data_IF_428353773899
#
_entry.id   IF_428353773899
#
_cell.length_a   1.000
_cell.length_b   1.000
_cell.length_c   1.000
_cell.angle_alpha   90.00
_cell.angle_beta   90.00
_cell.angle_gamma   90.00
#
_symmetry.space_group_name_H-M   'P 1'
#
loop_
_entity.id
_entity.type
_entity.pdbx_description
1 polymer ?
#
# COMPACT_ATOMS: atom_id res chain seq x y z
N UNK A 1 -23.31 6.03 -15.96
CA UNK A 1 -23.52 6.72 -14.25
C UNK A 1 -21.90 7.39 -14.69
N UNK A 2 -21.51 8.85 -14.37
CA UNK A 2 -20.53 9.71 -14.86
C UNK A 2 -19.66 9.20 -13.26
N UNK A 3 -18.95 8.16 -13.65
CA UNK A 3 -17.49 8.15 -12.41
C UNK A 3 -16.95 9.26 -12.69
N UNK A 4 -17.22 10.25 -11.64
CA UNK A 4 -16.64 11.41 -11.34
C UNK A 4 -14.68 10.92 -10.78
N UNK A 5 -14.27 10.93 -11.90
CA UNK A 5 -12.54 10.52 -10.92
C UNK A 5 -12.55 11.74 -9.80
N UNK A 6 -12.99 11.40 -8.60
CA UNK A 6 -12.09 12.19 -7.45
C UNK A 6 -11.01 11.48 -6.91
N UNK A 7 -9.95 13.31 -8.06
CA UNK A 7 -8.76 13.13 -7.51
C UNK A 7 -8.80 13.72 -6.30
N UNK A 8 -8.36 12.89 -5.63
CA UNK A 8 -7.42 13.16 -4.39
C UNK A 8 -6.35 14.75 -3.98
N UNK A 9 -6.15 15.89 -3.29
CA UNK A 9 -5.51 16.39 -3.73
C UNK A 9 -4.74 16.66 -2.32
N UNK A 10 -3.56 17.16 -1.70
CA UNK A 10 -2.94 17.83 -1.04
C UNK A 10 -3.87 18.91 -0.25
N UNK A 11 -4.15 18.50 0.95
CA UNK A 11 -5.06 19.10 1.88
C UNK A 11 -7.03 18.60 1.86
N UNK A 12 -7.01 17.57 1.51
CA UNK A 12 -7.87 17.29 0.94
C UNK A 12 -8.67 15.97 2.50
N UNK A 13 -9.40 16.05 2.23
CA UNK A 13 -10.00 15.18 3.92
C UNK A 13 -9.49 13.26 3.09
N UNK A 14 -8.82 12.33 3.94
CA UNK A 14 -8.68 11.11 3.55
C UNK A 14 -9.95 10.51 3.02
N UNK A 15 -10.09 9.54 2.25
CA UNK A 15 -10.67 8.57 2.27
C UNK A 15 -11.06 7.75 2.99
N UNK A 16 -10.13 7.55 3.57
CA UNK A 16 -10.36 6.73 5.22
C UNK A 16 -10.57 7.36 6.19
N UNK A 17 -11.23 6.70 6.81
CA UNK A 17 -11.84 7.18 8.93
C UNK A 17 -10.63 7.29 9.10
N UNK A 18 -10.15 8.24 10.27
CA UNK A 18 -9.05 8.37 11.00
C UNK A 18 -8.99 7.11 12.05
N UNK A 19 -7.83 6.69 12.53
CA UNK A 19 -7.58 5.50 13.58
C UNK A 19 -7.97 6.35 14.79
N UNK A 20 -8.06 7.59 15.07
CA UNK A 20 -7.84 8.31 16.06
C UNK A 20 -6.59 9.26 16.01
N UNK A 21 -6.96 10.58 17.11
CA UNK A 21 -5.87 11.51 17.43
C UNK A 21 -4.52 10.71 18.45
N UNK A 22 -3.28 10.90 17.40
CA UNK A 22 -2.36 10.30 17.87
C UNK A 22 -1.88 9.35 17.49
N UNK A 23 -2.83 8.46 16.83
CA UNK A 23 -3.05 6.82 16.63
C UNK A 23 -2.02 6.59 14.93
N UNK A 24 -1.55 5.86 14.77
CA UNK A 24 -0.60 5.31 13.17
C UNK A 24 -1.68 4.39 12.86
N UNK A 25 -1.63 4.85 11.37
CA UNK A 25 -2.14 3.29 10.35
C UNK A 25 -1.97 3.61 9.53
N UNK A 26 -2.01 1.89 8.35
CA UNK A 26 -1.20 1.71 7.62
C UNK A 26 -2.29 0.94 7.14
N UNK A 27 -2.81 0.83 5.46
CA UNK A 27 -3.76 0.39 5.24
C UNK A 27 -3.22 0.33 3.32
N UNK A 28 -3.72 -1.07 2.56
CA UNK A 28 -3.48 -0.84 1.53
C UNK A 28 -5.00 -1.32 0.56
N UNK A 29 -5.42 -0.28 -0.21
CA UNK A 29 -6.96 -0.62 -0.51
C UNK A 29 -6.55 -0.04 -2.17
N UNK A 30 -8.55 -0.13 -2.55
CA UNK A 30 -8.52 0.43 -3.88
C UNK A 30 -9.31 1.66 -3.77
N UNK A 31 -8.65 2.95 -4.19
CA UNK A 31 -9.16 4.10 -3.93
C UNK A 31 -9.67 4.61 -5.34
N UNK A 32 -10.69 4.51 -5.80
CA UNK A 32 -11.51 5.23 -7.06
C UNK A 32 -10.75 4.47 -8.40
N UNK A 33 -10.81 3.10 -8.36
CA UNK A 33 -10.23 2.07 -9.11
C UNK A 33 -8.56 2.03 -9.20
N UNK A 34 -7.82 2.79 -8.09
CA UNK A 34 -6.29 3.11 -8.03
C UNK A 34 -5.81 2.06 -6.82
N UNK A 35 -4.83 1.39 -6.75
CA UNK A 35 -4.26 0.27 -5.94
C UNK A 35 -3.50 1.50 -4.93
N UNK A 36 -3.83 1.71 -4.12
CA UNK A 36 -3.58 2.49 -2.91
C UNK A 36 -2.72 2.48 -1.81
N UNK A 37 -1.94 2.97 -1.23
CA UNK A 37 -0.86 2.64 0.08
C UNK A 37 -1.56 4.22 0.76
N UNK A 38 -2.35 3.93 2.03
CA UNK A 38 -2.51 4.94 3.25
C UNK A 38 -1.68 4.86 4.20
N UNK A 39 -0.79 6.19 4.29
CA UNK A 39 -0.29 6.16 5.72
C UNK A 39 -0.59 6.90 6.53
N UNK A 40 -0.83 7.11 7.37
CA UNK A 40 -1.86 7.60 8.59
C UNK A 40 -0.55 7.83 9.59
N UNK A 41 -0.02 9.12 9.99
CA UNK A 41 1.14 9.24 10.97
C UNK A 41 0.32 10.03 11.98
N UNK A 42 0.41 10.44 13.22
CA UNK A 42 0.45 11.48 13.59
C UNK A 42 1.71 12.80 13.75
N UNK A 43 1.17 14.05 13.48
CA UNK A 43 2.35 15.15 13.87
C UNK A 43 3.64 14.67 12.68
N UNK A 44 2.70 14.44 11.09
CA UNK A 44 3.50 14.77 10.16
C UNK A 44 4.20 15.85 9.96
N UNK A 45 5.80 15.33 9.57
CA UNK A 45 6.81 16.23 9.76
C UNK A 45 7.34 16.20 8.16
N UNK A 46 8.38 17.55 7.72
CA UNK A 46 8.42 17.24 6.16
C UNK A 46 9.43 16.42 5.81
N UNK A 47 9.84 15.56 6.99
CA UNK A 47 10.81 14.21 6.85
C UNK A 47 9.87 13.41 6.07
N UNK A 48 8.84 12.93 6.63
CA UNK A 48 7.48 12.22 6.19
C UNK A 48 7.18 12.58 4.96
N UNK A 49 6.59 13.58 4.35
CA UNK A 49 6.68 14.13 3.22
C UNK A 49 7.48 13.96 2.24
N UNK A 50 8.82 14.11 2.30
CA UNK A 50 10.18 14.01 1.62
C UNK A 50 10.51 12.66 1.22
N UNK A 51 9.98 12.03 2.20
CA UNK A 51 10.17 10.68 2.00
C UNK A 51 8.96 9.38 0.94
N UNK A 52 7.64 10.23 1.83
CA UNK A 52 6.77 9.73 0.41
C UNK A 52 7.09 10.40 -1.02
N UNK A 53 7.52 11.46 -1.14
CA UNK A 53 7.66 12.22 -2.22
C UNK A 53 9.27 11.59 -2.87
N UNK A 54 9.51 10.65 -2.28
CA UNK A 54 10.84 9.98 -2.14
C UNK A 54 10.77 9.12 -3.56
N UNK A 55 12.02 8.73 -4.53
CA UNK A 55 12.14 7.41 -4.93
C UNK A 55 12.00 6.05 -4.10
N UNK A 56 10.85 5.14 -4.79
CA UNK A 56 10.48 3.98 -3.76
C UNK A 56 12.03 3.17 -4.17
N UNK A 57 12.48 2.40 -2.86
CA UNK A 57 13.35 1.40 -3.13
C UNK A 57 13.12 0.13 -4.39
N UNK A 58 11.69 -0.09 -3.34
CA UNK A 58 11.28 -1.73 -4.51
C UNK A 58 9.63 -1.71 -3.80
N UNK A 59 9.17 -2.90 -4.43
CA UNK A 59 7.63 -3.64 -3.95
C UNK A 59 7.97 -4.81 -3.60
N UNK A 60 7.34 -5.75 -2.76
CA UNK A 60 7.36 -6.89 -2.40
C UNK A 60 5.48 -7.05 -2.14
N UNK A 61 5.30 -8.16 -2.80
CA UNK A 61 4.04 -8.92 -2.09
C UNK A 61 4.07 -10.39 -1.67
N UNK A 62 3.64 -10.56 -0.86
CA UNK A 62 3.29 -11.94 -0.37
C UNK A 62 1.94 -12.42 0.09
N UNK A 63 1.48 -13.30 -1.02
CA UNK A 63 0.56 -14.34 -1.25
C UNK A 63 0.09 -15.56 -0.17
N UNK A 64 -0.67 -15.75 0.74
CA UNK A 64 -0.69 -16.94 1.70
C UNK A 64 -2.21 -18.13 1.07
N UNK A 65 -2.28 -18.63 1.13
CA UNK A 65 -3.66 -19.70 1.18
C UNK A 65 -4.75 -18.53 2.12
N UNK A 66 -4.46 -18.11 2.94
CA UNK A 66 -5.34 -17.18 3.81
C UNK A 66 -5.45 -15.95 3.37
N UNK A 67 -4.62 -15.10 2.57
CA UNK A 67 -4.11 -13.77 2.35
C UNK A 67 -4.18 -13.91 0.96
N UNK A 68 -5.14 -14.48 0.21
CA UNK A 68 -4.90 -15.10 -1.47
C UNK A 68 -4.69 -13.57 -2.03
N UNK A 69 -5.45 -12.74 -1.25
CA UNK A 69 -5.09 -10.85 -2.41
C UNK A 69 -3.78 -10.32 -2.30
N UNK A 70 -3.21 -10.22 -0.83
CA UNK A 70 -1.93 -10.32 -0.70
C UNK A 70 -1.59 -9.14 0.40
N UNK A 71 -0.30 -9.63 1.29
CA UNK A 71 0.17 -8.45 2.06
C UNK A 71 1.27 -7.53 0.71
N UNK A 72 0.91 -5.92 0.36
CA UNK A 72 1.44 -5.48 -0.36
C UNK A 72 2.87 -4.64 0.52
N UNK A 73 3.58 -4.27 -0.01
CA UNK A 73 4.52 -4.09 0.76
C UNK A 73 5.76 -3.29 0.07
N UNK A 74 5.70 -1.53 0.61
CA UNK A 74 6.32 -0.90 -0.33
C UNK A 74 7.81 0.06 0.74
N UNK A 75 8.51 -0.01 -0.03
CA UNK A 75 10.23 0.06 0.57
C UNK A 75 10.14 2.03 0.29
N UNK A 76 10.75 2.57 1.39
CA UNK A 76 10.36 4.01 0.96
C UNK A 76 11.71 4.50 1.27
N UNK A 77 12.90 5.06 0.38
CA UNK A 77 13.95 5.62 1.03
C UNK A 77 13.52 7.48 1.63
N UNK A 78 14.41 7.54 2.79
CA UNK A 78 14.18 8.95 3.27
C UNK A 78 15.47 9.45 3.49
N UNK A 79 15.58 10.86 3.49
CA UNK A 79 16.73 11.49 3.69
C UNK A 79 18.15 10.73 4.29
N UNK A 80 18.01 10.28 4.90
CA UNK A 80 19.33 9.62 5.87
C UNK A 80 19.67 8.46 6.05
N UNK A 81 19.49 7.95 4.20
CA UNK A 81 19.64 6.71 3.59
C UNK A 81 19.00 5.81 4.40
N UNK A 82 17.68 6.23 5.35
CA UNK A 82 17.03 5.02 6.30
C UNK A 82 15.57 4.56 5.44
N UNK A 83 15.45 3.23 5.06
CA UNK A 83 15.03 2.49 4.81
C UNK A 83 13.41 2.29 5.72
N UNK A 84 12.01 2.75 5.12
CA UNK A 84 10.80 3.03 5.32
C UNK A 84 10.06 1.66 4.61
N UNK A 85 9.98 0.01 5.66
CA UNK A 85 9.34 -0.74 5.07
C UNK A 85 8.00 -0.26 5.44
N UNK A 86 6.91 -0.25 4.66
CA UNK A 86 5.59 -0.24 4.61
C UNK A 86 4.68 -1.21 4.36
N UNK A 87 4.19 -2.39 5.18
CA UNK A 87 3.34 -3.29 5.00
C UNK A 87 2.03 -3.36 5.52
N UNK A 88 0.99 -3.93 4.38
CA UNK A 88 -0.31 -3.73 4.90
C UNK A 88 -1.02 -4.39 3.69
N UNK A 89 -2.28 -5.38 4.33
CA UNK A 89 -3.29 -6.10 3.87
C UNK A 89 -3.54 -5.20 2.39
N UNK A 90 -3.73 -5.92 1.53
CA UNK A 90 -4.92 -5.24 0.33
C UNK A 90 -6.13 -5.89 1.04
N UNK A 91 -6.57 -4.73 1.22
CA UNK A 91 -8.40 -5.03 2.05
C UNK A 91 -8.80 -3.83 1.61
N UNK A 92 -10.08 -4.11 0.67
CA UNK A 92 -11.33 -3.45 0.40
C UNK A 92 -12.61 -4.31 0.35
N UNK A 93 -14.09 -2.80 0.21
CA UNK A 93 -14.85 -3.46 0.34
C UNK A 93 -15.04 -5.04 -0.94
N UNK A 94 -15.87 -6.18 -0.42
CA UNK A 94 -15.94 -6.61 -1.54
C UNK A 94 -16.41 -6.52 -3.25
N UNK A 95 -17.43 -6.08 -3.35
CA UNK A 95 -17.69 -5.67 -4.26
C UNK A 95 -16.62 -4.40 -4.97
N UNK A 96 -15.89 -3.95 -4.40
CA UNK A 96 -14.73 -2.68 -5.23
C UNK A 96 -13.48 -3.57 -5.32
N UNK A 97 -13.29 -4.78 -5.01
CA UNK A 97 -12.24 -5.72 -5.38
C UNK A 97 -12.82 -6.33 -6.11
N UNK A 98 -13.60 -7.07 -6.32
CA UNK A 98 -14.43 -7.46 -7.27
C UNK A 98 -14.73 -7.21 -9.17
N UNK A 99 -14.79 -5.55 -9.13
CA UNK A 99 -15.50 -4.74 -10.07
C UNK A 99 -13.49 -4.53 -10.25
N UNK A 100 -13.01 -4.29 -9.59
CA UNK A 100 -11.46 -3.74 -10.10
C UNK A 100 -10.58 -4.95 -10.57
N UNK A 101 -11.22 -5.97 -10.44
CA UNK A 101 -10.61 -7.49 -10.53
C UNK A 101 -11.21 -8.34 -12.18
N UNK A 102 -12.33 -7.06 -12.03
CA UNK A 102 -12.73 -7.64 -13.72
C UNK A 102 -12.34 -6.91 -14.50
N UNK A 103 -12.01 -5.41 -14.20
CA UNK A 103 -11.09 -4.43 -14.90
C UNK A 103 -9.80 -4.73 -15.31
N UNK A 104 -9.16 -4.49 -16.60
CA UNK A 104 -8.15 -4.61 -17.10
C UNK A 104 -7.57 -3.19 -17.19
N UNK A 105 -6.85 -2.53 -16.21
CA UNK A 105 -6.69 -1.51 -15.50
C UNK A 105 -5.70 -1.28 -17.16
N UNK A 106 -5.58 -0.04 -17.78
CA UNK A 106 -4.79 0.79 -18.64
C UNK A 106 -3.08 1.28 -18.19
N UNK A 107 -3.44 1.21 -16.74
CA UNK A 107 -3.07 1.66 -15.62
C UNK A 107 -2.37 1.07 -14.79
N UNK A 108 -0.57 1.09 -14.45
CA UNK A 108 -0.25 0.19 -13.46
C UNK A 108 0.55 1.22 -12.48
N UNK A 109 -0.22 2.19 -12.08
CA UNK A 109 -0.13 2.99 -11.21
C UNK A 109 -0.50 2.65 -9.41
N UNK A 110 0.44 2.50 -8.47
CA UNK A 110 0.59 2.46 -7.03
C UNK A 110 0.24 3.88 -6.58
N UNK A 111 -0.54 4.68 -5.93
CA UNK A 111 -1.18 5.71 -4.87
C UNK A 111 -0.52 5.64 -3.82
N UNK A 112 0.58 6.42 -3.18
CA UNK A 112 1.01 6.63 -2.21
C UNK A 112 0.48 7.71 -1.51
N UNK A 113 0.53 7.54 -0.85
CA UNK A 113 -0.83 8.71 0.65
C UNK A 113 -0.72 9.16 1.71
N UNK A 114 0.09 10.36 1.89
CA UNK A 114 0.87 10.19 3.33
C UNK A 114 -0.72 11.64 4.15
N UNK A 115 -1.23 10.68 5.28
CA UNK A 115 -2.43 11.61 5.75
C UNK A 115 -1.57 11.94 7.21
N UNK A 116 -2.25 12.78 8.13
CA UNK A 116 -1.94 13.57 9.11
C UNK A 116 -3.46 13.16 9.55
N UNK A 117 -3.27 11.83 11.22
CA UNK A 117 -4.26 11.10 11.72
C UNK A 117 -4.74 12.34 12.85
N UNK A 118 -4.51 13.44 13.54
CA UNK A 118 -4.67 14.42 13.96
C UNK A 118 -6.04 15.36 13.03
N UNK A 119 -5.65 15.49 11.94
CA UNK A 119 -6.27 16.29 11.03
C UNK A 119 -7.38 15.48 9.96
N UNK A 120 -7.32 14.10 9.76
CA UNK A 120 -7.23 13.12 8.96
C UNK A 120 -7.44 13.81 7.79
N UNK A 121 -6.14 14.83 7.57
CA UNK A 121 -6.00 15.09 5.83
C UNK A 121 -4.84 15.07 5.26
N UNK A 122 -4.80 14.83 3.74
CA UNK A 122 -3.61 14.30 2.99
C UNK A 122 -2.78 15.59 3.19
N UNK A 123 -1.25 15.00 3.59
CA UNK A 123 -0.02 15.90 3.34
C UNK A 123 0.61 15.92 2.33
N UNK A 124 0.77 14.58 1.95
CA UNK A 124 1.44 14.03 0.81
C UNK A 124 0.42 13.18 0.24
N UNK A 125 1.00 13.01 -1.74
CA UNK A 125 0.46 12.46 -2.48
C UNK A 125 1.35 12.04 -3.79
N UNK A 126 2.02 11.02 -3.81
CA UNK A 126 2.79 10.34 -5.15
C UNK A 126 2.08 9.18 -5.79
N UNK A 127 1.84 9.09 -6.82
CA UNK A 127 2.09 7.98 -7.80
C UNK A 127 3.26 7.38 -8.20
N UNK A 128 3.09 6.00 -7.86
CA UNK A 128 4.48 5.37 -8.30
C UNK A 128 3.78 4.14 -9.63
N UNK A 129 4.90 4.37 -10.70
CA UNK A 129 4.58 2.84 -11.45
C UNK A 129 5.03 1.47 -10.63
N UNK A 130 4.25 0.74 -10.87
CA UNK A 130 4.47 -0.81 -10.37
C UNK A 130 4.44 -1.85 -11.32
N UNK A 131 5.16 -2.96 -11.56
CA UNK A 131 5.08 -3.71 -12.92
C UNK A 131 3.74 -4.83 -12.84
N UNK A 132 3.09 -4.54 -14.28
CA UNK A 132 1.83 -5.20 -14.53
C UNK A 132 1.38 -6.52 -13.55
N UNK A 133 2.66 -7.56 -13.82
CA UNK A 133 2.25 -9.31 -13.12
C UNK A 133 2.14 -8.80 -11.40
N UNK A 134 2.60 -7.41 -10.62
CA UNK A 134 2.06 -7.24 -9.66
C UNK A 134 0.47 -6.86 -9.52
N UNK A 135 -0.03 -6.21 -10.45
CA UNK A 135 -1.61 -5.97 -10.54
C UNK A 135 -2.48 -7.74 -11.17
N UNK A 136 -1.57 -8.27 -12.25
CA UNK A 136 -2.73 -9.81 -12.15
C UNK A 136 -2.06 -10.94 -11.31
N UNK A 137 -0.91 -10.97 -10.55
CA UNK A 137 -1.19 -11.72 -9.31
C UNK A 137 -2.51 -11.39 -7.98
N UNK A 138 -2.47 -10.18 -7.60
CA UNK A 138 -3.30 -9.26 -7.38
C UNK A 138 -4.89 -9.66 -6.82
N UNK A 139 -5.00 -9.59 -8.75
CA UNK A 139 -6.34 -9.67 -9.02
C UNK A 139 -6.82 -11.20 -9.14
N UNK A 140 -5.47 -11.91 -10.02
CA UNK A 140 -5.66 -13.40 -9.62
C UNK A 140 -6.36 -14.23 -8.36
N UNK A 141 -5.71 -13.51 -7.09
CA UNK A 141 -5.86 -13.73 -5.67
C UNK A 141 -7.10 -13.33 -5.60
N UNK A 142 -7.80 -11.91 -5.84
CA UNK A 142 -8.92 -11.93 -5.87
C UNK A 142 -10.50 -12.94 -6.28
N UNK A 143 -9.63 -13.28 -7.48
CA UNK A 143 -10.61 -14.02 -8.41
C UNK A 143 -10.96 -15.55 -7.65
N UNK A 144 -10.04 -15.77 -7.24
CA UNK A 144 -9.56 -17.21 -6.46
C UNK A 144 -10.48 -17.14 -4.93
N UNK A 145 -10.35 -15.90 -4.30
CA UNK A 145 -10.99 -15.63 -3.43
C UNK A 145 -12.37 -16.02 -2.96
N UNK A 146 -12.97 -17.30 -2.34
CA UNK A 146 -14.28 -17.44 -2.44
C UNK A 146 -15.12 -16.65 -1.65
N UNK A 147 -14.37 -16.37 -0.07
CA UNK A 147 -15.37 -15.43 1.01
C UNK A 147 -13.99 -14.20 1.15
N UNK A 148 -14.48 -13.65 1.01
CA UNK A 148 -13.41 -11.93 1.36
C UNK A 148 -14.43 -11.39 3.10
N UNK A 149 -13.54 -11.42 4.07
CA UNK A 149 -13.52 -10.68 5.16
C UNK A 149 -12.33 -10.18 5.56
N UNK A 150 -12.92 -8.18 5.52
CA UNK A 150 -11.94 -7.65 5.25
C UNK A 150 -11.28 -7.66 7.05
N UNK A 151 -11.57 -7.87 8.11
CA UNK A 151 -11.37 -7.83 9.58
C UNK A 151 -10.68 -9.12 9.84
N UNK A 152 -10.97 -10.29 9.18
CA UNK A 152 -10.18 -11.43 9.22
C UNK A 152 -8.63 -11.03 8.33
N UNK A 153 -8.88 -10.67 7.00
CA UNK A 153 -7.90 -10.50 6.53
C UNK A 153 -6.64 -9.53 7.47
N UNK A 154 -7.22 -8.25 7.92
CA UNK A 154 -6.13 -7.80 9.10
C UNK A 154 -5.60 -8.70 10.37
N UNK A 155 -6.73 -9.29 10.64
CA UNK A 155 -6.17 -9.91 11.83
C UNK A 155 -5.01 -11.10 11.41
N UNK A 156 -4.91 -11.68 9.97
CA UNK A 156 -4.24 -12.45 9.79
C UNK A 156 -2.86 -12.24 9.21
N UNK A 157 -3.00 -10.91 8.43
CA UNK A 157 -2.16 -9.95 8.30
C UNK A 157 -1.29 -9.83 9.42
N UNK A 158 -1.55 -9.29 10.08
CA UNK A 158 -0.68 -8.60 11.55
C UNK A 158 0.49 -10.05 11.98
N UNK A 159 -0.18 -11.27 11.58
CA UNK A 159 0.91 -12.73 12.06
C UNK A 159 1.90 -12.42 11.33
N UNK A 160 2.29 -11.69 10.02
CA UNK A 160 3.31 -11.45 8.96
C UNK A 160 4.13 -10.89 9.54
N UNK A 161 5.52 -10.64 9.66
CA UNK A 161 6.51 -9.84 10.28
C UNK A 161 7.33 -9.26 8.72
N UNK A 162 6.66 -7.72 8.58
CA UNK A 162 7.40 -7.12 7.05
C UNK A 162 8.52 -7.64 6.64
N UNK A 163 9.54 -8.37 7.49
CA UNK A 163 10.77 -9.08 7.00
C UNK A 163 10.59 -10.27 6.15
N UNK A 164 9.37 -10.87 6.56
CA UNK A 164 9.10 -11.96 5.47
C UNK A 164 8.15 -11.65 4.33
N UNK A 165 7.21 -10.66 4.39
CA UNK A 165 6.86 -10.23 3.54
C UNK A 165 7.73 -10.25 2.42
N UNK A 166 9.25 -8.82 3.16
CA UNK A 166 10.10 -8.87 1.69
C UNK A 166 11.12 -10.26 1.44
N UNK A 167 11.41 -11.25 2.49
CA UNK A 167 12.22 -12.30 2.50
C UNK A 167 11.39 -12.91 1.54
N UNK A 168 10.13 -13.60 1.58
CA UNK A 168 9.82 -14.89 0.71
C UNK A 168 8.77 -14.58 -0.43
N UNK A 169 8.11 -13.07 -0.49
CA UNK A 169 7.53 -12.52 -1.22
C UNK A 169 8.08 -12.18 -2.40
N UNK A 170 7.40 -12.27 -3.76
CA UNK A 170 7.56 -11.23 -4.85
C UNK A 170 7.72 -9.75 -4.92
N UNK A 171 9.32 -9.91 -5.22
CA UNK A 171 9.88 -8.36 -5.12
C UNK A 171 10.37 -7.92 -6.35
N UNK A 172 10.21 -6.44 -6.43
CA UNK A 172 10.44 -5.87 -7.68
C UNK A 172 11.08 -4.71 -7.00
N UNK A 173 12.70 -4.21 -7.27
CA UNK A 173 13.78 -3.28 -7.28
C UNK A 173 13.92 -2.57 -8.10
N UNK A 174 14.36 -1.27 -7.53
CA UNK A 174 14.87 -0.45 -8.65
C UNK A 174 15.69 -1.23 -9.64
N UNK A 175 16.30 -0.96 -10.67
CA UNK A 175 17.53 -1.36 -11.58
C UNK A 175 18.76 -1.51 -11.12
N UNK A 176 19.21 -0.64 -10.48
CA UNK A 176 20.78 -0.07 -10.08
C UNK A 176 20.88 -0.50 -8.10
N UNK A 177 20.14 -1.83 -7.56
CA UNK A 177 20.72 -1.27 -6.43
C UNK A 177 20.43 -2.93 -6.14
N UNK A 178 21.46 -3.60 -5.05
CA UNK A 178 21.50 -4.72 -4.48
C UNK A 178 20.39 -4.43 -3.41
N UNK A 179 20.08 -5.78 -2.86
CA UNK A 179 19.46 -6.32 -1.97
C UNK A 179 19.45 -5.78 -0.44
N UNK A 180 19.44 -4.65 0.08
CA UNK A 180 20.11 -3.83 0.93
C UNK A 180 19.38 -3.83 2.45
N UNK A 181 18.14 -3.74 2.09
CA UNK A 181 16.97 -4.50 3.42
C UNK A 181 17.30 -6.20 3.94
N UNK A 182 18.39 -6.87 3.42
CA UNK A 182 18.95 -8.31 4.07
C UNK A 182 20.14 -7.40 5.26
N UNK A 183 20.10 -5.93 5.52
CA UNK A 183 21.61 -5.87 6.33
C UNK A 183 21.81 -5.07 7.57
N UNK A 184 19.87 -5.31 8.26
CA UNK A 184 20.23 -4.79 9.52
C UNK A 184 19.98 -6.32 10.35
N UNK A 185 20.59 -6.97 10.33
CA UNK A 185 20.92 -8.43 11.12
C UNK A 185 21.62 -8.36 12.29
N UNK A 186 21.87 -7.67 13.19
CA UNK A 186 22.89 -7.34 14.35
C UNK A 186 23.91 -6.65 14.57
#
# INVERSE_FOLDING_TARGET
>A
MNVRAMTIAVGDASPLESPGPGEMALAATIVSGVLTMVLQLPDVSDEDIAGVQGIPHGLALMQTPDLPVGMLMLVLLTGDDRVWPLAAPIAAHVDVMRAWAEERPDSNVVLVMLVDSNTNKVRALRTIGAPMDLFDLIQTGIRSCRRFDPAEFVLRAGEIPPEDVWGKGRRWLRDDESDEFRGTGT
#
